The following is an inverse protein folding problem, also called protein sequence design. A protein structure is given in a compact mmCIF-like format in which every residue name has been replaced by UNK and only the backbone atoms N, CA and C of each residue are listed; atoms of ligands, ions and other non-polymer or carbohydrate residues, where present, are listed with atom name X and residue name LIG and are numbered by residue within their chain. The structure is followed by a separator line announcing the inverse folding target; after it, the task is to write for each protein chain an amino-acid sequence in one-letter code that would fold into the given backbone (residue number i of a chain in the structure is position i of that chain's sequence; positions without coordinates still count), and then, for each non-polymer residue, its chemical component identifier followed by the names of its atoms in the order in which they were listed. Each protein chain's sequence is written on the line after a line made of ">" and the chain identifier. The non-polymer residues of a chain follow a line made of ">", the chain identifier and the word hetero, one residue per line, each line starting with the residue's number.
data_IF_251592469015
#
_entry.id   IF_251592469015
#
_cell.length_a   1.000
_cell.length_b   1.000
_cell.length_c   1.000
_cell.angle_alpha   90.00
_cell.angle_beta   90.00
_cell.angle_gamma   90.00
#
_symmetry.space_group_name_H-M   'P 1'
#
loop_
_entity.id
_entity.type
_entity.pdbx_description
1 polymer ?
#
# COMPACT_ATOMS: atom_id res chain seq x y z
N UNK A 1 34.40 2.82 -8.04
CA UNK A 1 33.24 3.66 -7.71
C UNK A 1 32.80 2.56 -6.89
N UNK A 2 32.46 2.99 -5.44
CA UNK A 2 31.80 1.51 -4.37
C UNK A 2 30.38 1.68 -4.66
N UNK A 3 29.45 0.90 -4.79
CA UNK A 3 28.07 0.69 -5.11
C UNK A 3 28.07 -0.15 -3.57
N UNK A 4 27.28 1.25 -3.37
CA UNK A 4 26.42 1.33 -1.75
C UNK A 4 25.17 0.37 -1.92
N UNK A 5 25.79 -0.43 -1.68
CA UNK A 5 24.61 -1.70 -0.90
C UNK A 5 23.81 -0.89 0.03
N UNK A 6 22.66 -0.79 -0.56
CA UNK A 6 21.64 -0.47 0.63
C UNK A 6 21.00 -1.44 0.90
N UNK A 7 21.44 -1.37 2.53
CA UNK A 7 20.88 -1.96 3.68
C UNK A 7 19.27 -2.52 3.41
N UNK A 8 18.78 -3.23 2.85
CA UNK A 8 17.73 -4.22 2.74
C UNK A 8 17.55 -4.20 4.40
N UNK A 9 17.03 -3.40 5.27
CA UNK A 9 16.22 -3.25 6.42
C UNK A 9 15.23 -4.62 6.52
N UNK A 10 16.02 -5.43 7.09
CA UNK A 10 14.96 -7.02 7.69
C UNK A 10 14.43 -6.99 8.71
N UNK A 11 13.44 -6.19 8.33
CA UNK A 11 11.73 -6.33 8.75
C UNK A 11 11.47 -7.43 9.89
N UNK A 12 11.98 -7.48 11.01
CA UNK A 12 11.84 -9.04 11.84
C UNK A 12 9.95 -9.09 12.00
N UNK A 13 9.90 -10.15 11.57
CA UNK A 13 8.91 -11.09 10.56
C UNK A 13 7.67 -11.05 11.90
N UNK A 14 7.27 -10.19 12.04
CA UNK A 14 6.34 -9.65 13.46
C UNK A 14 4.86 -9.14 13.01
N UNK A 15 4.61 -9.54 12.21
CA UNK A 15 2.97 -8.59 11.45
C UNK A 15 2.01 -9.53 10.85
N UNK A 16 2.61 -10.84 10.53
CA UNK A 16 1.96 -11.83 9.83
C UNK A 16 2.03 -13.38 10.68
N UNK A 17 1.15 -13.89 10.31
CA UNK A 17 0.95 -15.47 11.18
C UNK A 17 0.95 -15.70 12.78
N UNK A 18 1.78 -16.52 12.90
CA UNK A 18 1.22 -16.77 14.41
C UNK A 18 2.18 -15.89 14.91
N UNK A 19 3.67 -14.83 14.56
CA UNK A 19 4.53 -14.16 15.15
C UNK A 19 3.53 -12.65 15.13
N UNK A 20 3.18 -12.70 13.90
CA UNK A 20 1.98 -11.03 13.81
C UNK A 20 1.28 -11.38 15.23
N UNK A 21 0.28 -12.17 15.22
CA UNK A 21 -0.58 -12.62 16.88
C UNK A 21 -0.28 -12.24 17.79
N UNK A 22 1.07 -12.86 18.29
CA UNK A 22 1.80 -12.35 19.37
C UNK A 22 2.19 -11.16 19.44
N UNK A 23 3.20 -10.48 18.51
CA UNK A 23 3.34 -9.17 18.66
C UNK A 23 2.00 -8.01 18.92
N UNK A 24 0.97 -8.44 18.18
CA UNK A 24 -0.25 -7.63 17.99
C UNK A 24 -0.80 -8.00 19.59
N UNK A 25 -1.02 -8.68 20.02
CA UNK A 25 -1.45 -9.49 21.57
C UNK A 25 -0.44 -8.18 22.47
N UNK A 26 0.74 -8.12 22.13
CA UNK A 26 1.78 -7.51 23.50
C UNK A 26 1.56 -6.00 23.53
N UNK A 27 1.38 -5.24 21.72
CA UNK A 27 0.93 -3.78 21.76
C UNK A 27 -0.37 -3.82 22.13
N UNK A 28 -1.20 -4.53 22.09
CA UNK A 28 -2.60 -4.36 23.06
C UNK A 28 -2.99 -4.23 24.43
N UNK A 29 -1.89 -5.46 24.60
CA UNK A 29 -1.54 -5.38 26.37
C UNK A 29 -0.92 -4.00 27.20
N UNK A 30 0.28 -3.34 25.98
CA UNK A 30 0.73 -2.32 26.37
C UNK A 30 -0.10 -0.95 26.17
N UNK A 31 -0.75 -1.15 25.37
CA UNK A 31 -2.02 0.22 25.25
C UNK A 31 -3.16 0.16 26.16
N UNK A 32 -3.52 -0.94 26.67
CA UNK A 32 -4.94 -1.11 27.82
C UNK A 32 -3.94 -0.99 28.77
N UNK A 33 -2.95 -1.17 29.07
CA UNK A 33 -2.15 -0.73 30.15
C UNK A 33 -2.10 1.21 31.01
N UNK A 34 -3.16 1.15 31.52
CA UNK A 34 -3.60 2.66 31.54
C UNK A 34 -2.82 3.13 32.73
N UNK A 35 -2.24 4.41 33.06
CA UNK A 35 -1.16 4.65 33.19
C UNK A 35 -1.74 4.27 35.28
N UNK A 36 -2.21 3.63 35.83
CA UNK A 36 -2.83 3.18 36.98
C UNK A 36 -2.46 1.94 37.22
N UNK A 37 -1.63 0.77 36.16
CA UNK A 37 -0.82 -0.24 36.50
C UNK A 37 0.48 -0.16 37.22
N UNK A 38 0.91 -1.03 37.94
CA UNK A 38 2.02 -0.61 39.15
C UNK A 38 2.97 -0.80 37.98
N UNK A 39 4.57 0.05 38.85
CA UNK A 39 5.30 0.08 37.76
C UNK A 39 6.48 -1.23 37.21
N UNK A 40 6.33 -2.46 38.23
CA UNK A 40 7.00 -3.18 37.88
C UNK A 40 6.01 -3.83 37.00
N UNK A 41 4.82 -4.05 36.90
CA UNK A 41 3.93 -4.83 35.18
C UNK A 41 4.07 -3.63 33.97
N UNK A 42 4.51 -2.57 33.71
CA UNK A 42 4.33 -1.71 32.94
C UNK A 42 5.97 -1.84 32.47
N UNK A 43 6.92 -2.17 33.17
CA UNK A 43 8.20 -2.68 32.96
C UNK A 43 8.49 -4.11 32.31
N UNK A 44 7.88 -4.64 33.26
CA UNK A 44 7.96 -6.35 32.44
C UNK A 44 7.27 -6.51 30.99
N UNK A 45 6.22 -5.80 30.93
CA UNK A 45 5.60 -5.20 29.38
C UNK A 45 6.63 -5.03 28.37
N UNK A 46 7.31 -3.80 29.06
CA UNK A 46 8.34 -3.14 28.08
C UNK A 46 9.59 -3.96 27.82
N UNK A 47 9.65 -5.09 28.70
CA UNK A 47 10.72 -6.01 28.59
C UNK A 47 10.45 -7.36 27.83
N UNK A 48 9.12 -7.38 27.43
CA UNK A 48 8.72 -8.40 26.53
C UNK A 48 8.70 -8.02 24.95
N UNK A 49 8.23 -6.98 25.07
CA UNK A 49 8.50 -6.09 23.47
C UNK A 49 9.90 -5.90 22.87
N UNK A 50 10.79 -6.23 23.79
CA UNK A 50 12.33 -6.38 23.10
C UNK A 50 13.27 -7.19 23.59
N UNK A 51 13.09 -8.58 22.65
CA UNK A 51 14.37 -9.60 22.86
C UNK A 51 15.12 -8.84 23.02
N UNK A 52 15.87 -9.41 23.84
CA UNK A 52 17.68 -9.17 24.29
C UNK A 52 17.90 -10.23 24.20
N UNK A 53 19.13 -10.47 23.28
CA UNK A 53 19.67 -11.75 22.69
C UNK A 53 20.47 -12.56 23.36
N UNK A 54 20.43 -12.31 24.99
CA UNK A 54 20.94 -13.40 25.55
C UNK A 54 20.99 -14.58 26.51
N UNK A 55 19.15 -15.22 25.63
CA UNK A 55 19.00 -16.47 26.69
C UNK A 55 18.95 -17.83 24.85
N UNK A 56 19.80 -18.97 25.03
CA UNK A 56 19.90 -20.04 24.29
C UNK A 56 18.75 -20.77 24.48
N UNK A 57 17.83 -20.87 25.65
CA UNK A 57 16.46 -21.76 25.38
C UNK A 57 15.51 -20.64 24.79
N UNK A 58 15.14 -19.59 24.85
CA UNK A 58 14.38 -18.76 24.16
C UNK A 58 14.52 -18.86 22.63
N UNK A 59 15.44 -19.58 21.42
CA UNK A 59 15.12 -19.90 20.77
C UNK A 59 14.32 -20.87 20.18
N UNK A 60 13.61 -21.29 20.79
CA UNK A 60 12.27 -21.53 19.73
C UNK A 60 10.97 -21.84 20.63
N UNK A 61 10.93 -20.33 21.52
CA UNK A 61 9.57 -20.32 22.27
C UNK A 61 9.54 -18.55 22.28
N UNK A 62 8.58 -18.87 20.97
CA UNK A 62 7.87 -17.16 20.65
C UNK A 62 7.28 -16.57 21.46
N UNK A 63 6.96 -17.11 23.42
CA UNK A 63 6.27 -16.85 24.03
C UNK A 63 6.55 -17.19 25.58
N UNK A 64 6.87 -16.59 26.67
CA UNK A 64 7.28 -16.92 27.74
C UNK A 64 5.89 -17.28 28.98
N UNK A 65 6.12 -17.75 29.66
CA UNK A 65 5.18 -18.74 31.33
C UNK A 65 4.50 -17.29 31.41
N UNK A 66 5.00 -16.05 31.77
CA UNK A 66 3.93 -14.89 32.30
C UNK A 66 3.24 -14.55 31.12
N UNK A 67 3.60 -14.38 30.23
CA UNK A 67 2.84 -13.96 28.66
C UNK A 67 1.62 -14.65 29.13
N UNK A 68 1.35 -16.28 29.09
CA UNK A 68 0.42 -17.20 28.95
C UNK A 68 -0.71 -16.74 30.37
N UNK A 69 -0.22 -16.69 31.46
CA UNK A 69 -1.12 -16.11 32.29
C UNK A 69 -1.82 -14.72 32.50
N UNK A 70 -1.28 -13.31 31.34
CA UNK A 70 -1.99 -12.36 31.19
C UNK A 70 -2.78 -12.73 30.16
N UNK A 71 -3.39 -13.91 29.84
CA UNK A 71 -4.48 -13.72 28.55
C UNK A 71 -5.65 -14.16 29.27
N UNK A 72 -5.50 -14.26 30.61
CA UNK A 72 -7.24 -14.19 31.17
C UNK A 72 -8.18 -12.90 31.21
N UNK A 73 -8.99 -12.99 30.91
CA UNK A 73 -10.15 -12.01 31.02
C UNK A 73 -9.79 -10.60 30.69
N UNK A 74 -10.17 -10.54 28.89
CA UNK A 74 -9.98 -9.11 28.10
C UNK A 74 -11.19 -8.67 28.11
N UNK A 75 -11.24 -7.03 27.89
CA UNK A 75 -12.26 -6.18 27.33
C UNK A 75 -12.94 -6.06 26.05
N UNK A 76 -13.83 -7.19 25.61
CA UNK A 76 -13.96 -7.16 24.18
C UNK A 76 -14.25 -5.60 23.60
N UNK A 77 -14.89 -4.38 24.57
CA UNK A 77 -14.63 -3.13 24.32
C UNK A 77 -13.06 -2.50 23.98
N UNK A 78 -12.09 -2.98 24.83
CA UNK A 78 -11.10 -2.70 24.40
C UNK A 78 -10.28 -3.21 23.27
N UNK A 79 -10.24 -4.50 22.82
CA UNK A 79 -10.33 -5.33 21.77
C UNK A 79 -11.05 -4.89 20.42
N UNK A 80 -11.96 -4.15 20.94
CA UNK A 80 -12.52 -3.67 19.35
C UNK A 80 -11.99 -2.12 19.16
N UNK A 81 -11.73 -1.83 19.54
CA UNK A 81 -11.24 -0.30 19.80
C UNK A 81 -9.70 -0.01 19.39
N UNK A 82 -9.19 -1.37 19.50
CA UNK A 82 -7.64 -1.62 19.33
C UNK A 82 -7.24 -2.39 17.75
N UNK A 83 -8.47 -3.19 17.44
CA UNK A 83 -8.67 -3.51 16.19
C UNK A 83 -8.74 -2.18 15.08
N UNK A 84 -9.93 -1.14 15.82
CA UNK A 84 -9.76 0.08 14.67
C UNK A 84 -8.57 0.64 14.58
N UNK A 85 -7.82 1.03 15.72
CA UNK A 85 -6.38 1.57 15.44
C UNK A 85 -5.53 0.90 14.66
N UNK A 86 -5.62 -0.19 14.86
CA UNK A 86 -4.60 -0.79 14.15
C UNK A 86 -3.94 -0.85 12.79
N UNK A 87 -5.97 -0.83 12.37
CA UNK A 87 -6.61 -0.31 10.88
C UNK A 87 -5.98 1.00 10.45
N UNK A 88 -6.49 1.94 11.36
CA UNK A 88 -5.89 3.63 11.01
C UNK A 88 -4.42 3.39 10.95
N UNK A 89 -3.46 3.08 11.91
CA UNK A 89 -2.33 3.09 11.96
C UNK A 89 -1.60 3.01 10.23
N UNK A 90 -2.15 1.59 9.87
CA UNK A 90 -1.48 1.15 9.06
C UNK A 90 -1.62 1.88 7.53
N UNK A 91 -2.94 2.83 7.67
CA UNK A 91 -3.79 3.30 6.56
C UNK A 91 -2.92 4.78 6.76
N UNK A 92 -2.91 5.53 7.86
CA UNK A 92 -1.69 6.75 7.76
C UNK A 92 -0.45 6.11 7.56
N UNK A 93 0.26 5.26 7.92
CA UNK A 93 1.41 5.09 7.68
C UNK A 93 1.64 4.55 5.78
N UNK A 94 0.55 4.08 5.02
CA UNK A 94 0.61 4.18 3.83
C UNK A 94 -0.06 5.59 2.84
N UNK A 95 -0.52 6.11 3.90
CA UNK A 95 -1.13 7.49 2.98
C UNK A 95 0.26 8.86 2.91
N UNK A 96 1.48 8.49 3.33
CA UNK A 96 2.46 9.45 3.12
C UNK A 96 2.85 9.17 1.41
N UNK A 97 3.42 10.34 1.33
CA UNK A 97 3.92 10.39 -0.34
C UNK A 97 3.53 11.59 -1.39
N UNK A 98 4.47 11.91 -2.65
CA UNK A 98 4.15 13.04 -2.77
C UNK A 98 2.17 12.75 -4.06
N UNK A 99 1.83 14.05 -3.73
CA UNK A 99 0.35 13.65 -4.83
C UNK A 99 0.67 14.56 -5.87
N UNK A 100 -0.41 13.86 -6.81
CA UNK A 100 -0.24 14.26 -8.21
C UNK A 100 -1.81 14.35 -8.28
N UNK A 101 -1.95 15.25 -9.67
CA UNK A 101 -3.13 15.75 -10.24
C UNK A 101 -3.91 15.87 -11.60
N UNK A 102 -2.76 15.09 -12.11
CA UNK A 102 -2.39 14.91 -13.57
C UNK A 102 -2.22 13.72 -14.43
N UNK A 103 -2.01 13.80 -15.42
CA UNK A 103 -1.61 12.76 -16.30
C UNK A 103 -0.25 13.61 -16.72
N UNK A 104 1.48 12.58 -16.53
CA UNK A 104 2.44 13.43 -17.28
C UNK A 104 2.71 12.95 -18.25
N UNK A 105 2.77 13.61 -19.67
CA UNK A 105 3.82 13.27 -21.07
C UNK A 105 5.04 13.15 -20.69
N UNK A 106 5.39 11.75 -20.50
CA UNK A 106 6.79 11.36 -21.02
C UNK A 106 7.67 11.73 -22.70
N UNK A 107 8.37 12.79 -23.00
CA UNK A 107 9.06 12.95 -23.79
C UNK A 107 10.18 12.19 -24.97
N UNK A 108 10.33 11.06 -23.91
CA UNK A 108 11.59 10.01 -23.61
C UNK A 108 11.55 8.71 -22.93
N UNK A 109 12.49 8.06 -23.19
CA UNK A 109 12.75 6.69 -22.72
C UNK A 109 13.76 7.31 -21.45
N UNK A 110 14.40 8.21 -21.43
CA UNK A 110 15.29 8.50 -20.25
C UNK A 110 14.32 8.99 -19.28
N UNK A 111 13.44 10.18 -19.71
CA UNK A 111 12.01 10.57 -18.63
C UNK A 111 11.51 9.23 -18.07
N UNK A 112 11.17 8.35 -19.00
CA UNK A 112 10.75 7.05 -18.36
C UNK A 112 11.74 6.46 -17.34
N UNK A 113 12.86 6.15 -17.81
CA UNK A 113 13.74 5.56 -16.90
C UNK A 113 13.88 6.52 -15.54
N UNK A 114 13.54 7.79 -15.42
CA UNK A 114 13.97 8.43 -14.54
C UNK A 114 12.96 8.60 -13.35
N UNK A 115 11.31 8.32 -13.95
CA UNK A 115 10.53 8.15 -13.22
C UNK A 115 10.41 7.03 -12.64
N UNK A 116 10.94 5.84 -13.15
CA UNK A 116 10.64 4.50 -12.61
C UNK A 116 11.78 4.55 -11.38
N UNK A 117 12.95 4.98 -11.52
CA UNK A 117 13.87 4.95 -10.79
C UNK A 117 13.67 5.89 -9.67
N UNK A 118 13.83 7.41 -9.31
CA UNK A 118 14.00 8.21 -8.67
C UNK A 118 12.24 8.09 -7.95
N UNK A 119 11.49 7.73 -8.27
CA UNK A 119 10.58 8.10 -7.90
C UNK A 119 9.69 7.93 -6.29
N UNK A 120 9.10 8.20 -5.28
CA UNK A 120 9.36 7.93 -4.02
C UNK A 120 8.80 6.20 -3.60
N UNK A 121 9.51 5.73 -2.71
CA UNK A 121 9.00 4.18 -2.48
C UNK A 121 7.73 3.83 -3.16
N UNK A 122 7.04 4.65 -2.24
CA UNK A 122 5.88 4.14 -2.19
C UNK A 122 4.86 4.27 -3.01
N UNK A 123 5.21 5.33 -3.71
CA UNK A 123 4.24 5.81 -5.47
C UNK A 123 4.04 4.61 -6.71
N UNK A 124 2.94 4.34 -6.44
CA UNK A 124 2.52 3.60 -7.71
C UNK A 124 2.74 4.49 -8.92
N UNK A 125 3.43 4.33 -9.68
CA UNK A 125 3.66 4.50 -11.12
C UNK A 125 2.66 4.03 -12.21
N UNK A 126 1.98 4.27 -12.95
CA UNK A 126 1.00 4.01 -13.92
C UNK A 126 1.56 4.54 -15.14
N UNK A 127 2.11 3.58 -16.44
CA UNK A 127 2.61 4.46 -17.74
C UNK A 127 1.84 3.69 -18.64
N UNK A 128 0.94 4.49 -19.31
CA UNK A 128 0.68 4.19 -20.63
C UNK A 128 1.15 4.51 -21.97
N UNK A 129 1.98 3.17 -23.02
CA UNK A 129 2.62 3.60 -23.50
C UNK A 129 1.55 3.29 -24.86
N UNK A 130 1.44 4.59 -25.50
CA UNK A 130 0.53 4.58 -26.73
C UNK A 130 0.83 5.42 -28.02
N UNK A 131 0.06 5.21 -29.27
CA UNK A 131 0.42 5.59 -30.24
C UNK A 131 -1.13 6.53 -31.22
N UNK A 132 -0.40 7.59 -31.57
CA UNK A 132 -1.70 8.05 -32.07
C UNK A 132 -2.35 7.27 -33.42
N UNK A 133 -3.40 7.63 -33.26
CA UNK A 133 -4.37 6.44 -34.49
C UNK A 133 -4.99 5.09 -33.91
N UNK A 134 -4.02 4.64 -33.10
CA UNK A 134 -3.85 3.02 -32.65
C UNK A 134 -5.65 3.11 -31.82
N UNK A 135 -6.11 2.26 -32.23
CA UNK A 135 -7.78 2.50 -31.69
C UNK A 135 -7.76 2.05 -29.82
N UNK A 136 -8.24 2.89 -29.34
CA UNK A 136 -8.57 2.76 -27.56
C UNK A 136 -7.21 3.46 -26.74
N UNK A 137 -6.41 3.96 -27.96
CA UNK A 137 -5.44 4.67 -27.14
C UNK A 137 -6.02 6.60 -26.36
N UNK A 138 -6.55 6.65 -27.13
CA UNK A 138 -7.21 7.88 -27.09
C UNK A 138 -8.30 7.85 -26.26
N UNK A 139 -8.96 7.09 -25.80
CA UNK A 139 -10.28 6.74 -24.91
C UNK A 139 -9.82 6.51 -23.76
N UNK A 140 -8.49 5.31 -23.42
CA UNK A 140 -7.49 5.04 -22.26
C UNK A 140 -7.02 6.62 -21.93
N UNK A 141 -6.70 7.39 -22.55
CA UNK A 141 -5.92 8.67 -22.39
C UNK A 141 -6.75 9.32 -21.40
N UNK A 142 -8.27 9.70 -21.95
CA UNK A 142 -9.09 10.20 -21.36
C UNK A 142 -9.76 9.98 -19.71
N UNK A 143 -9.27 8.39 -19.86
CA UNK A 143 -10.02 7.23 -18.56
C UNK A 143 -8.71 7.74 -18.07
N UNK A 144 -7.34 7.59 -17.99
CA UNK A 144 -6.47 7.97 -17.07
C UNK A 144 -6.26 9.69 -16.51
N UNK A 145 -7.00 10.53 -17.28
CA UNK A 145 -7.09 11.99 -17.05
C UNK A 145 -7.87 11.86 -16.16
N UNK A 146 -9.12 11.42 -15.97
CA UNK A 146 -10.22 11.29 -14.71
C UNK A 146 -9.44 10.28 -13.32
N UNK A 147 -8.98 9.15 -13.96
CA UNK A 147 -8.02 8.47 -12.32
C UNK A 147 -7.07 9.35 -11.50
N UNK A 148 -6.44 10.19 -12.48
CA UNK A 148 -5.14 11.06 -11.76
C UNK A 148 -5.92 11.71 -11.14
N UNK A 149 -7.18 11.97 -11.20
CA UNK A 149 -7.87 13.23 -10.53
C UNK A 149 -8.11 12.50 -8.93
N UNK A 150 -9.02 11.52 -8.81
CA UNK A 150 -8.91 10.34 -8.21
C UNK A 150 -8.11 9.82 -7.42
N UNK A 151 -6.86 9.25 -8.07
CA UNK A 151 -6.16 8.61 -7.56
C UNK A 151 -4.68 9.72 -7.02
N UNK A 152 -4.88 11.14 -6.28
CA UNK A 152 -3.85 11.92 -5.92
C UNK A 152 -2.51 10.76 -5.61
N UNK A 153 -2.82 9.64 -4.98
CA UNK A 153 -1.34 8.96 -4.72
C UNK A 153 -0.49 8.06 -6.23
N UNK A 154 -0.99 8.12 -6.88
CA UNK A 154 -0.49 7.40 -8.15
C UNK A 154 -0.41 8.49 -9.01
N UNK A 155 0.54 8.02 -9.52
CA UNK A 155 1.77 9.06 -10.93
C UNK A 155 0.88 8.22 -11.92
N UNK A 156 0.43 8.74 -12.47
CA UNK A 156 0.08 8.56 -13.92
C UNK A 156 1.05 9.09 -15.16
N UNK A 157 1.13 8.41 -15.86
CA UNK A 157 2.00 9.13 -17.08
C UNK A 157 1.38 8.11 -18.56
N UNK A 158 1.97 9.02 -19.54
CA UNK A 158 1.90 8.53 -20.92
C UNK A 158 3.07 8.90 -21.37
N UNK A 159 3.47 7.94 -22.90
CA UNK A 159 3.92 8.30 -23.41
C UNK A 159 4.29 7.73 -24.93
N UNK A 160 4.43 8.47 -25.93
CA UNK A 160 4.15 7.44 -26.98
C UNK A 160 5.16 6.35 -27.58
N UNK A 161 4.98 5.74 -27.80
CA UNK A 161 5.82 4.05 -28.03
C UNK A 161 7.01 4.45 -28.74
N UNK A 162 6.99 5.73 -29.99
CA UNK A 162 8.65 6.18 -30.87
C UNK A 162 9.19 6.99 -29.71
N UNK A 163 8.94 7.54 -28.74
CA UNK A 163 9.70 8.38 -27.59
C UNK A 163 10.43 7.15 -26.46
N UNK A 164 9.56 5.91 -26.73
CA UNK A 164 10.18 5.26 -25.77
C UNK A 164 12.01 4.81 -26.09
N UNK A 165 12.17 4.71 -27.20
CA UNK A 165 13.25 4.29 -27.67
C UNK A 165 13.05 2.66 -28.41
N UNK A 166 12.35 2.12 -28.15
CA UNK A 166 11.74 0.79 -28.28
C UNK A 166 10.96 0.50 -29.21
N UNK A 167 10.55 1.78 -30.06
CA UNK A 167 9.34 1.05 -31.21
C UNK A 167 8.62 0.39 -32.06
N UNK A 168 10.06 -0.47 -32.12
CA UNK A 168 9.97 -1.85 -32.93
C UNK A 168 9.08 -2.90 -32.03
N UNK A 169 9.54 -2.64 -30.71
CA UNK A 169 8.81 -3.61 -29.53
C UNK A 169 7.24 -3.20 -29.52
N UNK A 170 6.84 -2.09 -29.88
CA UNK A 170 5.76 -1.46 -29.04
C UNK A 170 4.79 -1.18 -30.73
N UNK A 171 4.44 -2.43 -31.53
CA UNK A 171 3.58 -2.78 -32.58
C UNK A 171 2.38 -2.47 -32.73
N UNK A 172 1.31 -1.82 -32.97
CA UNK A 172 0.15 -1.55 -33.12
C UNK A 172 -0.71 -3.10 -32.29
N UNK A 173 -0.58 -3.80 -32.20
CA UNK A 173 -0.54 -5.40 -31.41
C UNK A 173 -0.29 -5.30 -30.36
N UNK A 174 0.22 -4.97 -29.93
CA UNK A 174 0.90 -4.76 -28.47
C UNK A 174 -0.04 -3.99 -27.82
N UNK A 175 -0.29 -2.54 -28.63
CA UNK A 175 -0.75 -0.92 -28.18
C UNK A 175 -2.42 -0.92 -27.54
N UNK A 176 -2.82 -0.27 -26.95
CA UNK A 176 -2.25 0.56 -26.24
C UNK A 176 -1.88 -0.32 -25.01
N UNK A 177 -0.22 -0.44 -24.33
CA UNK A 177 0.31 -0.85 -23.63
C UNK A 177 0.59 0.15 -22.38
N UNK A 178 0.06 -0.92 -21.03
CA UNK A 178 -0.45 -0.33 -19.41
C UNK A 178 0.82 -1.15 -18.52
N UNK A 179 1.74 -0.42 -18.25
CA UNK A 179 2.52 -0.98 -17.51
C UNK A 179 2.65 0.41 -15.61
N UNK A 180 2.91 -1.20 -14.57
CA UNK A 180 2.23 -0.75 -13.55
C UNK A 180 3.65 -0.81 -12.81
N UNK A 181 4.88 0.26 -12.32
CA UNK A 181 5.52 -0.06 -11.30
C UNK A 181 5.57 0.41 -9.95
N UNK A 182 6.49 0.39 -8.93
CA UNK A 182 6.34 0.69 -7.71
C UNK A 182 7.74 0.20 -7.54
N UNK A 183 8.37 1.27 -6.46
CA UNK A 183 9.96 1.42 -6.22
C UNK A 183 10.91 0.60 -6.90
N UNK A 184 11.00 0.80 -8.35
CA UNK A 184 11.68 0.58 -9.24
C UNK A 184 11.08 -1.18 -9.87
N UNK A 185 10.04 -1.69 -9.55
CA UNK A 185 10.02 -2.90 -9.71
C UNK A 185 8.51 -2.91 -10.67
N UNK A 186 8.30 -3.80 -11.60
CA UNK A 186 7.40 -3.83 -13.11
C UNK A 186 6.08 -4.78 -11.92
N UNK A 187 5.45 -4.53 -11.64
CA UNK A 187 3.96 -5.06 -10.92
C UNK A 187 3.05 -5.64 -11.96
N UNK A 188 2.88 -5.18 -12.73
CA UNK A 188 2.11 -5.06 -13.86
C UNK A 188 2.51 -5.04 -15.35
N UNK A 189 2.47 -5.94 -16.40
CA UNK A 189 2.48 -5.16 -17.45
C UNK A 189 0.90 -6.13 -18.56
N UNK A 190 0.25 -5.03 -19.07
CA UNK A 190 -0.79 -5.65 -19.82
C UNK A 190 -0.87 -4.96 -21.15
N UNK A 191 -0.70 -5.90 -22.29
CA UNK A 191 -0.08 -5.49 -23.67
C UNK A 191 -1.52 -5.61 -23.83
N UNK A 192 -2.06 -4.68 -25.22
CA UNK A 192 -3.28 -4.59 -25.99
C UNK A 192 -4.74 -4.22 -24.73
N UNK A 193 -4.24 -3.69 -23.65
CA UNK A 193 -5.04 -3.60 -22.21
C UNK A 193 -6.38 -3.12 -22.97
N UNK A 194 -7.02 -3.06 -23.75
CA UNK A 194 -7.89 -2.57 -23.83
C UNK A 194 -9.13 -3.73 -24.58
N UNK A 195 -8.34 -5.05 -24.77
CA UNK A 195 -8.88 -6.14 -25.05
C UNK A 195 -9.69 -7.10 -23.62
N UNK A 196 -9.26 -5.80 -22.63
CA UNK A 196 -10.06 -6.44 -20.96
C UNK A 196 -11.02 -5.94 -20.79
N UNK A 197 -11.52 -4.74 -21.87
CA UNK A 197 -12.77 -4.20 -22.02
C UNK A 197 -13.78 -4.24 -22.92
N UNK A 198 -14.62 -3.59 -22.37
CA UNK A 198 -15.61 -3.79 -23.98
C UNK A 198 -15.17 -2.51 -24.93
N UNK A 199 -16.17 -2.59 -25.93
CA UNK A 199 -16.00 -1.83 -27.34
C UNK A 199 -15.90 -0.13 -26.70
N UNK A 200 -16.65 -0.11 -26.29
CA UNK A 200 -16.88 1.48 -25.33
C UNK A 200 -16.48 1.16 -23.91
N UNK A 201 -15.49 1.75 -23.40
CA UNK A 201 -15.01 1.45 -21.84
C UNK A 201 -15.04 2.73 -21.01
N UNK A 202 -14.86 2.93 -19.64
CA UNK A 202 -15.19 4.70 -18.94
C UNK A 202 -13.45 4.20 -17.99
N UNK A 203 -13.37 5.42 -17.60
CA UNK A 203 -12.60 5.43 -16.09
C UNK A 203 -12.74 4.17 -15.09
N UNK A 204 -14.07 4.33 -14.90
CA UNK A 204 -14.74 3.18 -13.92
C UNK A 204 -14.60 1.85 -14.34
N UNK A 205 -14.35 1.39 -15.48
CA UNK A 205 -13.62 0.15 -15.95
C UNK A 205 -11.93 -0.28 -15.85
N UNK A 206 -11.32 0.94 -16.38
CA UNK A 206 -10.13 0.59 -16.45
C UNK A 206 -9.83 0.76 -14.70
N UNK A 207 -10.26 1.45 -13.87
CA UNK A 207 -10.33 1.20 -12.54
C UNK A 207 -10.42 0.16 -11.67
N UNK A 208 -11.70 -0.90 -12.37
CA UNK A 208 -12.67 -2.16 -12.06
C UNK A 208 -11.43 -3.33 -12.28
N UNK A 209 -10.52 -3.05 -13.72
CA UNK A 209 -9.49 -4.50 -13.83
C UNK A 209 -8.12 -3.62 -13.04
N UNK A 210 -7.79 -2.55 -12.94
CA UNK A 210 -6.42 -2.16 -11.43
C UNK A 210 -6.53 -2.95 -10.35
N UNK A 211 -8.10 -2.57 -9.66
CA UNK A 211 -8.89 -2.78 -8.56
C UNK A 211 -8.60 -4.61 -8.37
N UNK A 212 -8.60 -5.23 -9.32
CA UNK A 212 -8.56 -6.24 -9.61
C UNK A 212 -7.34 -7.25 -9.10
N UNK A 213 -6.43 -6.79 -9.98
CA UNK A 213 -4.85 -6.78 -9.15
C UNK A 213 -3.99 -6.47 -8.10
N UNK A 214 -4.95 -5.30 -7.69
CA UNK A 214 -4.25 -4.38 -6.15
C UNK A 214 -3.75 -3.65 -7.25
N UNK A 215 -4.23 -2.87 -7.52
CA UNK A 215 -2.72 -2.07 -8.43
C UNK A 215 -3.12 -0.67 -8.28
N UNK A 216 -4.08 -0.59 -7.57
CA UNK A 216 -4.97 1.18 -7.10
C UNK A 216 -4.72 0.71 -5.24
N UNK A 217 -4.40 1.95 -4.99
CA UNK A 217 -4.47 2.44 -3.72
C UNK A 217 -6.29 2.31 -3.18
N UNK A 218 -6.19 2.48 -1.94
CA UNK A 218 -7.81 2.24 -1.51
C UNK A 218 -8.28 3.66 -1.64
N UNK A 219 -9.32 4.30 -2.38
CA UNK A 219 -9.91 5.83 -2.38
C UNK A 219 -9.73 5.91 -0.72
N UNK A 220 -9.38 7.18 -0.63
CA UNK A 220 -9.88 8.26 0.47
C UNK A 220 -10.96 8.38 0.66
N UNK A 221 -11.68 7.36 1.73
CA UNK A 221 -13.08 7.66 1.70
C UNK A 221 -13.20 9.15 2.75
N UNK A 222 -13.65 10.37 2.21
CA UNK A 222 -14.07 11.67 3.18
C UNK A 222 -15.28 10.63 3.87
N UNK A 223 -15.09 10.20 4.79
CA UNK A 223 -15.97 9.56 5.70
C UNK A 223 -16.84 10.81 6.21
N UNK A 224 -18.02 10.92 5.18
CA UNK A 224 -19.29 11.55 5.64
C UNK A 224 -19.88 11.68 6.70
N UNK A 225 -19.41 12.54 7.91
CA UNK A 225 -19.83 12.43 9.16
C UNK A 225 -21.49 12.65 9.09
N UNK A 226 -21.90 11.24 9.18
CA UNK A 226 -23.38 10.76 9.39
C UNK A 226 -23.42 9.13 10.16
N UNK A 227 -23.08 9.43 11.12
CA UNK A 227 -23.42 8.24 11.80
C UNK A 227 -23.92 9.25 13.24
N UNK A 228 -25.49 9.19 13.28
CA UNK A 228 -25.84 10.22 14.21
C UNK A 228 -25.77 9.41 15.63
N UNK A 229 -26.22 10.39 16.51
CA UNK A 229 -26.24 10.49 18.26
C UNK A 229 -27.33 9.32 18.42
N UNK A 230 -27.01 8.07 18.72
CA UNK A 230 -27.79 7.92 19.88
C UNK A 230 -27.03 6.60 20.80
N UNK A 231 -27.67 7.48 21.99
CA UNK A 231 -27.05 6.73 23.50
C UNK A 231 -28.11 7.57 23.97
N UNK A 232 -28.77 8.27 24.43
CA UNK A 232 -29.29 9.10 25.26
C UNK A 232 -29.57 7.92 26.38
N UNK A 233 -29.43 8.73 27.53
CA UNK A 233 -29.31 8.07 29.07
C UNK A 233 -30.99 8.42 29.60
N UNK A 234 -31.33 6.47 30.04
CA UNK A 234 -32.24 6.75 30.94
C UNK A 234 -32.16 6.34 32.03
N UNK A 235 -32.32 7.00 33.38
CA UNK A 235 -32.47 7.26 34.75
C UNK A 235 -33.18 5.89 34.96
#
# INVERSE_FOLDING_TARGET
>A
MSATTQDEDDVPANHTGPKGVINDWRRFKLDSVDQTVPQKKRELLRQMSSPRDDDKERLNRKMSVQEYELIQEEDERCLKRYRKQCMQEMHERLSFGPKFESVHELESGEAFLEVIEKEHRLTLVVVHIYQHGVKGCEELNSCLDCLATEYSSVKFCRIDAVATGAAERFSSEVLPTLLVYKAGELLGNFLAVTQHFNEEFFATDVEAFLNEYGLLPEKEFEACAADEDEGGEVE
#
